data_IF_006995885313
#
_entry.id   IF_006995885313
#
_cell.length_a   1.000
_cell.length_b   1.000
_cell.length_c   1.000
_cell.angle_alpha   90.00
_cell.angle_beta   90.00
_cell.angle_gamma   90.00
#
_symmetry.space_group_name_H-M   'P 1'
#
loop_
_entity.id
_entity.type
_entity.pdbx_description
1 polymer ?
#
# COMPACT_ATOMS: atom_id res chain seq x y z
N UNK A 1 29.08 22.99 5.80
CA UNK A 1 28.89 22.17 4.56
C UNK A 1 27.69 23.30 3.87
N UNK A 2 27.85 23.50 2.64
CA UNK A 2 26.99 24.45 1.94
C UNK A 2 25.45 23.59 1.78
N UNK A 3 24.33 24.20 2.53
CA UNK A 3 23.01 23.18 1.88
C UNK A 3 22.72 23.34 0.77
N UNK A 4 22.97 23.79 0.04
CA UNK A 4 22.38 23.85 -2.00
C UNK A 4 23.63 22.10 -2.10
N UNK A 5 24.87 22.42 -1.74
CA UNK A 5 25.47 20.98 -1.83
C UNK A 5 24.70 19.52 -1.29
N UNK A 6 23.80 19.59 -0.62
CA UNK A 6 22.84 18.67 0.49
C UNK A 6 21.94 18.13 -0.39
N UNK A 7 20.95 19.66 -0.73
CA UNK A 7 19.86 19.11 -1.74
C UNK A 7 20.31 18.60 -3.27
N UNK A 8 21.29 19.02 -4.00
CA UNK A 8 21.91 18.69 -5.32
C UNK A 8 22.44 17.18 -4.90
N UNK A 9 23.28 16.59 -3.88
CA UNK A 9 23.32 15.18 -3.53
C UNK A 9 21.99 14.59 -3.61
N UNK A 10 20.82 14.54 -2.54
CA UNK A 10 19.56 13.96 -2.71
C UNK A 10 18.85 14.22 -4.12
N UNK A 11 19.14 15.44 -4.68
CA UNK A 11 18.61 15.26 -5.46
C UNK A 11 18.87 13.94 -7.07
N UNK A 12 20.12 14.04 -7.29
CA UNK A 12 21.08 13.31 -8.37
C UNK A 12 21.04 11.56 -7.51
N UNK A 13 21.02 11.49 -6.44
CA UNK A 13 20.47 10.14 -6.35
C UNK A 13 19.19 9.72 -6.30
N UNK A 14 18.38 10.35 -6.68
CA UNK A 14 17.08 9.91 -6.78
C UNK A 14 16.03 10.08 -8.29
N UNK A 15 16.88 11.06 -9.15
CA UNK A 15 16.35 10.99 -10.10
C UNK A 15 17.66 11.23 -11.39
N UNK A 16 18.40 10.03 -12.11
CA UNK A 16 18.80 10.10 -12.89
C UNK A 16 18.78 10.72 -14.33
N UNK A 17 17.69 10.21 -14.80
CA UNK A 17 17.08 9.87 -16.20
C UNK A 17 15.84 10.68 -16.04
N UNK A 18 15.20 12.18 -16.19
CA UNK A 18 14.18 13.19 -16.83
C UNK A 18 14.77 14.50 -17.34
N UNK A 19 14.45 15.25 -18.32
CA UNK A 19 14.50 16.02 -18.93
C UNK A 19 13.99 17.10 -17.99
N UNK A 20 13.08 17.11 -17.07
CA UNK A 20 12.69 18.03 -15.91
C UNK A 20 14.20 18.60 -14.86
N UNK A 21 14.47 17.75 -14.72
CA UNK A 21 16.08 18.04 -14.26
C UNK A 21 16.81 19.43 -14.29
N UNK A 22 16.46 20.23 -15.30
CA UNK A 22 17.04 21.41 -15.92
C UNK A 22 16.24 22.58 -15.36
N UNK A 23 14.67 22.41 -15.30
CA UNK A 23 14.38 23.39 -14.95
C UNK A 23 14.31 23.35 -13.09
N UNK A 24 14.77 23.01 -12.34
CA UNK A 24 14.93 22.24 -11.19
C UNK A 24 16.09 23.21 -10.55
N UNK A 25 16.76 22.89 -11.49
CA UNK A 25 18.52 23.38 -11.28
C UNK A 25 18.74 24.76 -11.11
N UNK A 26 18.16 25.60 -12.37
CA UNK A 26 18.17 26.76 -12.29
C UNK A 26 17.45 27.64 -11.56
N UNK A 27 16.42 26.68 -10.96
CA UNK A 27 15.32 27.23 -9.59
C UNK A 27 16.40 27.54 -8.09
N UNK A 28 17.37 26.36 -8.15
CA UNK A 28 17.70 26.25 -6.49
C UNK A 28 19.62 26.95 -7.19
N UNK A 29 19.66 26.99 -7.89
CA UNK A 29 21.09 27.74 -8.29
C UNK A 29 21.08 29.16 -7.54
N UNK A 30 19.59 29.79 -8.17
CA UNK A 30 19.60 31.15 -7.72
C UNK A 30 18.89 31.63 -6.07
N UNK A 31 19.01 30.38 -5.43
CA UNK A 31 18.47 30.93 -3.94
C UNK A 31 19.80 31.36 -2.81
N UNK A 32 19.31 32.68 -2.47
CA UNK A 32 20.28 33.18 -1.13
C UNK A 32 20.10 32.95 0.21
N UNK A 33 18.98 32.08 0.55
CA UNK A 33 18.17 32.01 2.11
C UNK A 33 17.96 30.49 2.49
N UNK A 34 18.03 29.89 3.35
CA UNK A 34 18.25 28.60 3.69
C UNK A 34 16.20 28.79 4.20
N UNK A 35 15.29 29.63 4.38
CA UNK A 35 14.27 29.74 4.54
C UNK A 35 13.07 29.43 3.37
N UNK A 36 13.94 30.09 2.04
CA UNK A 36 13.00 29.94 0.41
C UNK A 36 13.55 28.37 0.23
N UNK A 37 14.21 27.39 0.63
CA UNK A 37 14.68 26.39 0.67
C UNK A 37 13.67 25.22 1.75
N UNK A 38 13.28 25.97 2.71
CA UNK A 38 12.01 25.32 3.30
C UNK A 38 11.05 25.44 2.41
N UNK A 39 10.32 26.52 2.37
CA UNK A 39 9.30 26.89 1.56
C UNK A 39 9.37 26.01 0.26
N UNK A 40 10.22 25.67 -0.45
CA UNK A 40 10.11 25.03 -1.85
C UNK A 40 10.23 23.26 -0.98
N UNK A 41 10.49 22.81 -0.61
CA UNK A 41 10.50 21.48 0.21
C UNK A 41 9.33 21.62 0.66
N UNK A 42 8.65 22.62 1.46
CA UNK A 42 7.07 22.23 2.04
C UNK A 42 6.28 22.24 0.93
N UNK A 43 6.68 22.79 -0.58
CA UNK A 43 5.52 22.58 -1.73
C UNK A 43 5.66 21.87 -2.52
N UNK A 44 6.55 20.67 -2.30
CA UNK A 44 6.97 19.33 -2.48
C UNK A 44 6.14 18.23 -1.96
N UNK A 45 4.97 18.38 -1.54
CA UNK A 45 4.76 17.40 -1.08
C UNK A 45 4.08 16.30 -1.74
N UNK A 46 4.65 14.61 -1.60
CA UNK A 46 4.29 13.95 -2.66
C UNK A 46 2.79 13.16 -2.51
N UNK A 47 1.83 14.03 -3.04
CA UNK A 47 0.34 13.59 -3.23
C UNK A 47 0.40 12.10 -3.45
N UNK A 48 0.24 11.10 -2.28
CA UNK A 48 -0.10 10.08 -2.23
C UNK A 48 -1.73 9.64 -2.83
N UNK A 49 -1.96 10.63 -3.09
CA UNK A 49 -4.11 10.51 -3.48
C UNK A 49 -4.52 9.48 -1.87
N UNK A 50 -5.25 8.29 -2.30
CA UNK A 50 -6.07 8.02 -1.30
C UNK A 50 -5.07 7.00 -0.48
N UNK A 51 -3.80 6.93 -0.24
CA UNK A 51 -2.88 6.13 0.00
C UNK A 51 -2.81 6.29 1.26
N UNK A 52 -2.63 5.51 2.68
CA UNK A 52 -1.97 5.82 3.57
C UNK A 52 -0.96 5.10 3.81
N UNK A 53 0.05 5.87 4.36
CA UNK A 53 1.68 5.39 4.18
C UNK A 53 1.60 4.94 6.25
N UNK A 54 2.25 3.71 5.98
CA UNK A 54 2.34 2.60 6.82
C UNK A 54 3.49 1.76 6.94
N UNK A 55 4.16 2.16 7.77
CA UNK A 55 5.42 1.53 7.69
C UNK A 55 6.44 2.06 6.54
N UNK A 56 6.74 1.38 5.45
CA UNK A 56 7.76 1.90 4.14
C UNK A 56 6.71 1.46 2.98
N UNK A 57 5.60 1.31 3.16
CA UNK A 57 4.18 0.99 2.52
C UNK A 57 3.12 1.91 2.30
N UNK A 58 2.71 1.66 1.18
CA UNK A 58 1.34 2.63 0.87
C UNK A 58 0.23 1.59 0.93
N UNK A 59 -0.93 2.18 1.58
CA UNK A 59 -2.25 1.32 1.67
C UNK A 59 -3.33 2.00 0.95
N UNK A 60 -4.16 1.31 0.45
CA UNK A 60 -5.62 1.94 0.11
C UNK A 60 -6.56 1.44 1.14
N UNK A 61 -7.17 1.49 1.57
CA UNK A 61 -8.38 0.74 2.62
C UNK A 61 -9.75 1.18 2.37
N UNK A 62 -9.98 0.17 1.36
CA UNK A 62 -12.06 0.40 0.89
C UNK A 62 -12.47 0.05 2.50
N UNK A 63 -13.64 1.16 2.21
CA UNK A 63 -14.48 1.21 3.44
C UNK A 63 -16.01 1.69 2.77
N UNK A 64 -16.53 1.68 1.64
CA UNK A 64 -17.88 1.77 1.33
C UNK A 64 -18.67 0.75 0.52
N UNK A 65 -17.33 -0.50 -0.59
CA UNK A 65 -18.03 -1.05 -0.96
C UNK A 65 -17.09 -2.85 -0.84
N UNK A 66 -17.84 -3.55 -0.92
CA UNK A 66 -17.44 -5.03 -0.45
C UNK A 66 -17.41 -5.41 -2.02
N UNK A 67 -16.52 -6.43 -2.48
CA UNK A 67 -16.48 -6.98 -3.30
C UNK A 67 -16.20 -8.09 -3.74
N UNK A 68 -16.33 -9.01 -4.46
CA UNK A 68 -15.48 -10.88 -4.29
C UNK A 68 -13.93 -10.78 -4.55
N UNK A 69 -13.15 -11.59 -4.30
CA UNK A 69 -11.48 -11.76 -4.36
C UNK A 69 -11.27 -11.17 -5.85
N UNK A 70 -11.82 -11.66 -6.82
CA UNK A 70 -11.54 -11.35 -7.83
C UNK A 70 -11.19 -10.11 -8.31
N UNK A 71 -12.57 -9.62 -8.26
CA UNK A 71 -13.22 -7.74 -8.12
C UNK A 71 -12.07 -7.01 -7.26
N UNK A 72 -11.43 -7.81 -5.93
CA UNK A 72 -10.63 -6.75 -4.94
C UNK A 72 -9.26 -6.60 -5.67
N UNK A 73 -8.69 -7.94 -6.38
CA UNK A 73 -7.82 -8.12 -7.72
C UNK A 73 -7.14 -6.67 -9.07
N UNK A 74 -8.68 -6.77 -8.96
CA UNK A 74 -9.05 -5.88 -10.43
C UNK A 74 -8.93 -4.56 -9.79
N UNK A 75 -9.84 -4.49 -8.96
CA UNK A 75 -9.58 -2.85 -8.23
C UNK A 75 -8.58 -1.99 -7.62
N UNK A 76 -7.50 -3.12 -7.14
CA UNK A 76 -5.78 -2.54 -6.94
C UNK A 76 -5.36 -2.65 -8.09
N UNK A 77 -5.63 -3.15 -9.08
CA UNK A 77 -4.66 -3.11 -10.15
C UNK A 77 -5.04 -1.57 -10.89
N UNK A 78 -6.63 -1.39 -10.55
CA UNK A 78 -7.24 -0.10 -11.35
C UNK A 78 -6.06 0.67 -11.15
N UNK A 79 -5.92 0.65 -9.50
CA UNK A 79 -4.93 1.88 -8.67
C UNK A 79 -3.87 1.68 -8.56
N UNK A 80 -2.98 1.33 -9.89
CA UNK A 80 -1.44 1.11 -9.59
C UNK A 80 -1.27 0.18 -8.60
N UNK A 81 -1.59 -0.24 -7.80
CA UNK A 81 -1.46 -1.30 -6.64
C UNK A 81 -1.68 -2.76 -6.96
N UNK A 82 -1.40 -3.61 -5.74
CA UNK A 82 -1.87 -5.07 -5.97
C UNK A 82 -2.66 -5.01 -4.48
N UNK A 83 -3.72 -6.27 -4.47
CA UNK A 83 -3.99 -7.10 -3.61
C UNK A 83 -2.71 -6.87 -1.93
N UNK A 84 -3.16 -6.51 -0.52
CA UNK A 84 -2.17 -6.87 0.15
C UNK A 84 -1.38 -8.12 -0.11
N UNK A 85 -0.51 -7.61 0.11
CA UNK A 85 0.67 -8.97 0.69
C UNK A 85 1.88 -8.70 2.02
N UNK A 86 0.81 -9.45 2.70
CA UNK A 86 1.58 -9.29 4.50
C UNK A 86 3.11 -10.41 4.71
N UNK A 87 3.66 -9.52 5.13
CA UNK A 87 5.42 -10.31 4.52
C UNK A 87 5.80 -10.53 6.14
N UNK A 88 5.10 -10.20 7.28
CA UNK A 88 6.01 -10.41 8.72
C UNK A 88 4.52 -10.03 9.69
N UNK A 89 5.15 -10.24 10.91
CA UNK A 89 3.81 -9.97 11.97
C UNK A 89 4.14 -8.62 12.01
N UNK A 90 5.25 -7.68 11.86
CA UNK A 90 5.14 -6.44 12.50
C UNK A 90 4.20 -5.47 11.49
N UNK A 91 4.29 -5.80 10.27
CA UNK A 91 3.62 -5.55 8.95
C UNK A 91 1.87 -5.38 9.35
N UNK A 92 1.81 -6.66 9.94
CA UNK A 92 0.12 -7.05 9.96
C UNK A 92 -0.19 -6.33 11.55
N UNK A 93 0.61 -6.23 12.28
CA UNK A 93 0.57 -5.21 13.91
C UNK A 93 -0.12 -4.20 13.42
N UNK A 94 0.81 -3.38 12.85
CA UNK A 94 0.90 -1.98 11.86
C UNK A 94 -0.67 -1.85 11.37
N UNK A 95 -0.45 -2.70 10.15
CA UNK A 95 -2.08 -2.20 9.29
C UNK A 95 -2.78 -2.61 9.93
N UNK A 96 -3.28 -3.58 10.70
CA UNK A 96 -4.43 -3.96 11.64
C UNK A 96 -5.32 -2.97 12.23
N UNK A 97 -3.59 -2.04 12.70
CA UNK A 97 -4.75 -0.91 13.82
C UNK A 97 -5.62 0.12 13.26
N UNK A 98 -5.60 0.56 11.58
CA UNK A 98 -6.07 1.14 10.38
C UNK A 98 -7.54 0.53 9.71
N UNK A 99 -7.59 -0.82 10.87
CA UNK A 99 -8.82 -1.54 9.86
C UNK A 99 -9.94 -1.57 11.21
N UNK A 100 -10.94 -1.30 10.60
CA UNK A 100 -12.30 -1.31 11.02
C UNK A 100 -12.90 -2.98 11.70
N UNK A 101 -12.92 -3.42 12.91
CA UNK A 101 -12.89 -4.91 13.44
C UNK A 101 -13.85 -5.48 13.19
N UNK A 102 -15.14 -4.91 12.75
CA UNK A 102 -16.11 -5.60 12.77
C UNK A 102 -16.34 -5.59 10.65
N UNK A 103 -15.58 -5.68 10.06
CA UNK A 103 -15.13 -5.97 8.81
C UNK A 103 -14.49 -7.33 8.20
N UNK A 104 -14.51 -7.52 7.31
CA UNK A 104 -13.98 -8.67 6.61
C UNK A 104 -12.87 -8.09 5.53
N UNK A 105 -11.67 -8.11 5.25
CA UNK A 105 -11.11 -7.48 4.59
C UNK A 105 -10.17 -8.43 3.52
N UNK A 106 -9.80 -8.81 2.17
CA UNK A 106 -8.89 -9.83 1.47
C UNK A 106 -7.60 -9.48 1.58
N UNK A 107 -7.15 -10.79 1.52
CA UNK A 107 -5.38 -10.55 1.28
C UNK A 107 -5.32 -11.23 -0.36
N UNK A 108 -4.45 -11.09 -0.60
CA UNK A 108 -3.45 -11.50 -1.75
C UNK A 108 -3.35 -12.81 -2.04
N UNK A 109 -3.42 -13.75 -0.94
CA UNK A 109 -2.88 -15.16 -1.19
C UNK A 109 -4.55 -16.39 -1.22
N UNK A 110 -4.29 -17.10 -1.69
CA UNK A 110 -5.06 -18.15 -2.27
C UNK A 110 -4.39 -19.23 -2.56
N UNK A 111 -5.13 -20.67 -2.33
CA UNK A 111 -4.77 -21.91 -2.36
C UNK A 111 -5.46 -22.55 -3.99
N UNK A 112 -5.92 -21.54 -4.97
CA UNK A 112 -6.67 -22.30 -6.15
C UNK A 112 -5.77 -23.10 -6.82
N UNK A 113 -4.74 -22.59 -6.77
CA UNK A 113 -3.94 -23.61 -8.11
C UNK A 113 -3.27 -25.10 -7.53
N UNK A 114 -3.51 -25.04 -6.34
CA UNK A 114 -3.10 -26.46 -5.62
C UNK A 114 -4.00 -26.17 -3.86
N UNK A 115 -4.84 -26.90 -3.90
CA UNK A 115 -5.20 -26.83 -2.46
C UNK A 115 -4.43 -27.22 -1.28
N UNK A 116 -4.67 -26.62 -0.51
CA UNK A 116 -3.72 -26.06 1.11
C UNK A 116 -2.50 -25.59 0.62
N UNK A 117 -1.92 -25.16 -0.42
CA UNK A 117 -0.61 -24.88 -0.71
C UNK A 117 -1.02 -23.23 -1.05
N UNK A 118 -1.15 -22.25 0.03
CA UNK A 118 -1.13 -20.96 0.24
C UNK A 118 -0.08 -20.05 -0.71
N UNK A 119 -0.76 -19.19 -1.92
CA UNK A 119 0.31 -18.69 -2.65
C UNK A 119 -0.11 -17.26 -3.11
N UNK A 120 0.80 -16.46 -2.75
CA UNK A 120 0.05 -14.71 -3.32
C UNK A 120 0.28 -14.68 -4.54
N UNK A 121 -1.05 -14.19 -5.06
CA UNK A 121 -1.39 -13.56 -6.37
C UNK A 121 -0.50 -12.62 -6.99
N UNK A 122 -0.37 -11.80 -6.37
CA UNK A 122 1.07 -11.02 -6.84
C UNK A 122 2.13 -11.16 -7.04
N UNK A 123 2.40 -12.45 -5.95
CA UNK A 123 4.48 -12.50 -6.59
C UNK A 123 4.12 -13.95 -7.06
N UNK A 124 3.14 -14.89 -7.17
CA UNK A 124 3.16 -16.66 -7.29
C UNK A 124 4.25 -17.19 -6.24
N UNK A 125 4.54 -16.40 -5.32
CA UNK A 125 5.24 -17.14 -4.13
C UNK A 125 4.50 -17.88 -3.22
N UNK A 126 4.85 -18.84 -2.54
CA UNK A 126 4.16 -19.70 -1.09
C UNK A 126 4.46 -18.35 -0.40
N UNK A 127 2.92 -18.52 0.65
CA UNK A 127 3.20 -17.54 1.68
C UNK A 127 4.17 -17.17 2.38
N UNK A 128 4.47 -15.50 2.25
CA UNK A 128 5.90 -15.60 3.50
C UNK A 128 5.19 -15.26 4.92
N UNK A 129 4.15 -15.23 5.01
CA UNK A 129 3.20 -15.19 6.38
C UNK A 129 1.93 -15.39 6.69
N UNK A 130 1.68 -16.57 7.32
CA UNK A 130 0.28 -17.03 7.50
C UNK A 130 0.24 -16.56 9.62
N UNK A 131 -0.97 -16.11 9.42
CA UNK A 131 -1.96 -15.87 11.04
C UNK A 131 -3.01 -16.18 11.32
N UNK A 132 -3.09 -17.86 10.72
CA UNK A 132 -4.50 -18.80 10.49
C UNK A 132 -5.76 -18.24 12.45
N UNK A 133 -6.84 -17.88 11.86
CA UNK A 133 -7.67 -18.12 12.98
C UNK A 133 -7.82 -19.27 13.74
N UNK A 134 -8.22 -19.42 15.17
CA UNK A 134 -8.21 -20.91 15.54
C UNK A 134 -9.05 -21.76 15.00
N UNK A 135 -8.65 -22.69 14.51
CA UNK A 135 -9.08 -24.08 13.90
C UNK A 135 -9.44 -23.66 12.23
N UNK A 136 -8.69 -22.25 11.52
CA UNK A 136 -8.25 -22.49 10.35
C UNK A 136 -7.44 -22.76 9.85
N UNK A 137 -6.91 -22.97 8.29
CA UNK A 137 -7.71 -23.17 7.44
C UNK A 137 -8.81 -23.80 7.22
N UNK A 138 -10.17 -24.33 7.01
CA UNK A 138 -11.04 -25.27 7.75
C UNK A 138 -11.64 -25.73 6.13
N UNK A 139 -11.18 -25.16 5.25
CA UNK A 139 -11.73 -25.32 4.31
C UNK A 139 -13.21 -26.07 3.44
N UNK A 140 -14.35 -24.90 4.45
CA UNK A 140 -15.90 -25.25 4.73
C UNK A 140 -16.05 -25.76 3.46
N UNK A 141 -16.81 -26.97 3.68
CA UNK A 141 -17.71 -27.27 1.94
C UNK A 141 -16.93 -27.42 0.90
N UNK A 142 -15.49 -27.45 1.48
CA UNK A 142 -14.55 -27.43 0.25
C UNK A 142 -14.51 -26.96 -1.00
N UNK A 143 -14.73 -25.73 -0.60
CA UNK A 143 -14.77 -24.47 -1.59
C UNK A 143 -14.31 -23.13 -1.12
N UNK A 144 -13.32 -23.22 0.06
CA UNK A 144 -12.64 -21.96 0.37
C UNK A 144 -11.46 -21.61 0.05
N UNK A 145 -11.04 -21.61 -0.76
CA UNK A 145 -9.81 -20.99 -1.62
C UNK A 145 -9.21 -18.87 -1.40
N UNK A 146 -9.69 -18.64 -0.96
CA UNK A 146 -9.38 -17.10 -1.06
C UNK A 146 -9.01 -16.69 0.78
N UNK A 147 -7.93 -15.85 1.24
CA UNK A 147 -7.86 -15.79 2.03
C UNK A 147 -8.38 -14.13 2.74
N UNK A 148 -8.94 -14.24 3.41
CA UNK A 148 -9.76 -12.64 4.71
C UNK A 148 -9.35 -12.66 5.67
N UNK A 149 -8.84 -11.32 5.55
CA UNK A 149 -8.71 -11.13 6.87
C UNK A 149 -9.89 -10.33 8.00
N UNK A 150 -10.05 -11.59 9.56
CA UNK A 150 -11.45 -10.95 9.91
C UNK A 150 -11.02 -10.80 11.50
N UNK A 151 -12.55 -10.49 12.53
CA UNK A 151 -11.80 -10.49 13.65
C UNK A 151 -13.13 -11.36 14.48
N UNK A 152 -13.10 -12.43 14.61
CA UNK A 152 -14.38 -13.42 14.92
C UNK A 152 -14.93 -12.83 16.46
N UNK A 153 -13.99 -12.57 17.28
CA UNK A 153 -14.17 -12.30 18.54
C UNK A 153 -13.99 -10.92 19.10
N UNK A 154 -14.40 -10.07 17.92
CA UNK A 154 -13.97 -8.27 17.57
C UNK A 154 -13.00 -7.94 18.52
N UNK A 155 -11.78 -8.96 18.74
CA UNK A 155 -10.61 -8.33 19.51
C UNK A 155 -9.41 -8.13 18.84
N UNK A 156 -9.13 -9.27 17.95
CA UNK A 156 -7.47 -9.06 17.02
C UNK A 156 -7.93 -8.93 15.48
N UNK A 157 -7.70 -9.02 14.36
CA UNK A 157 -7.50 -9.97 13.28
C UNK A 157 -6.56 -11.12 13.20
N UNK A 158 -7.30 -11.98 12.30
CA UNK A 158 -6.99 -13.31 12.02
C UNK A 158 -7.06 -13.52 10.57
N UNK A 159 -6.04 -14.40 9.96
CA UNK A 159 -6.43 -14.81 8.95
C UNK A 159 -7.41 -16.12 8.39
N UNK A 160 -8.49 -16.31 7.35
CA UNK A 160 -9.90 -17.35 7.48
C UNK A 160 -9.46 -17.17 6.14
N UNK A 161 -9.37 -18.76 5.48
CA UNK A 161 -9.75 -18.93 4.30
C UNK A 161 -11.55 -19.24 4.20
N UNK A 162 -11.57 -18.43 3.07
CA UNK A 162 -13.34 -18.29 2.55
C UNK A 162 -13.30 -18.97 1.03
N UNK A 163 -14.58 -18.97 0.49
CA UNK A 163 -15.33 -18.72 -0.40
C UNK A 163 -15.10 -17.54 -1.18
N UNK A 164 -13.92 -17.82 -2.37
CA UNK A 164 -13.84 -16.64 -3.16
C UNK A 164 -14.67 -15.38 -3.92
N UNK A 165 -15.88 -16.33 -4.03
CA UNK A 165 -17.06 -15.54 -4.23
C UNK A 165 -18.28 -14.42 -3.29
N UNK A 166 -17.33 -14.45 -1.50
CA UNK A 166 -18.33 -13.81 -0.74
C UNK A 166 -17.51 -12.33 -1.02
N UNK A 167 -18.37 -11.30 -0.03
CA UNK A 167 -18.09 -9.88 -0.25
C UNK A 167 -17.52 -9.54 0.98
N UNK A 168 -16.17 -8.85 0.60
CA UNK A 168 -15.49 -8.25 1.43
C UNK A 168 -14.72 -7.18 1.10
N UNK A 169 -14.80 -6.13 1.92
CA UNK A 169 -13.93 -4.70 1.86
C UNK A 169 -12.72 -5.65 1.31
N UNK A 170 -11.74 -4.46 0.76
CA UNK A 170 -10.30 -5.09 0.35
C UNK A 170 -9.35 -3.76 0.86
N UNK A 171 -7.92 -4.53 0.89
CA UNK A 171 -6.86 -3.51 1.00
C UNK A 171 -6.00 -3.39 0.22
N UNK A 172 -5.28 -2.27 -0.91
CA UNK A 172 -4.76 -2.15 -1.93
C UNK A 172 -3.08 -1.73 -1.02
N UNK A 173 -2.05 -2.34 -1.94
CA UNK A 173 -0.88 -1.61 -1.48
C UNK A 173 -0.04 -1.77 -2.47
N UNK A 174 1.04 -0.50 -2.08
CA UNK A 174 2.15 -0.58 -3.36
C UNK A 174 3.22 0.08 -2.47
N UNK A 175 4.44 0.02 -2.87
CA UNK A 175 5.84 0.94 -2.74
C UNK A 175 5.68 2.53 -3.12
N UNK A 176 5.20 2.66 -4.24
CA UNK A 176 4.73 4.03 -4.59
C UNK A 176 3.24 4.20 -5.00
N UNK A 177 2.83 5.55 -4.46
CA UNK A 177 1.49 5.92 -4.61
C UNK A 177 1.74 6.73 -6.15
N UNK A 178 0.76 6.31 -6.95
CA UNK A 178 1.06 7.25 -8.03
C UNK A 178 1.50 8.42 -8.20
N UNK A 179 2.61 8.59 -8.64
CA UNK A 179 2.92 10.27 -8.26
C UNK A 179 2.48 11.12 -9.65
N UNK A 180 0.57 10.81 -9.42
CA UNK A 180 0.34 11.89 -10.79
C UNK A 180 0.17 13.27 -10.73
N UNK A 181 0.53 14.10 -9.32
CA UNK A 181 0.87 15.12 -9.58
C UNK A 181 1.62 15.88 -8.36
N UNK A 182 2.80 16.59 -8.73
CA UNK A 182 3.06 17.54 -7.74
C UNK A 182 2.49 18.74 -7.81
N UNK A 183 2.14 19.11 -6.69
CA UNK A 183 0.56 19.94 -6.39
C UNK A 183 1.90 21.30 -6.11
N UNK A 184 2.16 22.42 -6.96
CA UNK A 184 2.64 23.24 -6.78
C UNK A 184 1.88 24.24 -6.26
N UNK A 185 1.30 24.22 -5.05
CA UNK A 185 1.02 25.14 -3.82
C UNK A 185 1.86 26.67 -4.19
N UNK A 186 0.93 27.75 -5.17
CA UNK A 186 0.90 29.02 -4.88
C UNK A 186 1.04 29.15 -3.53
N UNK A 187 2.03 30.44 -2.73
CA UNK A 187 1.64 30.48 -1.66
C UNK A 187 0.39 31.60 -1.81
N UNK A 188 -0.84 32.37 -1.16
CA UNK A 188 -1.75 33.54 -1.22
C UNK A 188 -1.09 34.35 -1.26
N UNK A 189 -1.16 35.16 -1.60
CA UNK A 189 -0.79 36.48 -1.31
C UNK A 189 -1.79 37.24 -0.49
#
# INVERSE_FOLDING_TARGET
MDPKLLLLAVYWYFWPDSTRASSLSHRIGNLTNISQVHEISNGFYADTGPFKRILSKYYYIEAKRKVNWFMAVHKCRELGAHLISLRNAQEFDELIRALNIRNCYWTDLTDLAEQSKYRSMTTGLAASYLRWGSLEPNNLGKNEHCVQLIAYDKRRFIMNDNQCTRRCYFICETKLPSQTNIVIQQPNL
#
